data_IF_400716520643
#
_entry.id   IF_400716520643
#
_cell.length_a   1.000
_cell.length_b   1.000
_cell.length_c   1.000
_cell.angle_alpha   90.00
_cell.angle_beta   90.00
_cell.angle_gamma   90.00
#
_symmetry.space_group_name_H-M   'P 1'
#
loop_
_entity.id
_entity.type
_entity.pdbx_description
1 polymer ?
#
# COMPACT_ATOMS: atom_id res chain seq x y z
N UNK A 1 1.43 -28.59 -7.35
CA UNK A 1 0.57 -27.48 -7.38
C UNK A 1 0.44 -26.54 -8.01
N UNK A 2 -0.72 -26.95 -8.42
CA UNK A 2 -1.62 -25.89 -9.75
C UNK A 2 -1.43 -24.32 -8.83
N UNK A 3 -1.19 -23.28 -9.70
CA UNK A 3 -0.99 -22.08 -9.46
C UNK A 3 -1.62 -20.94 -10.31
N UNK A 4 -2.69 -20.18 -9.39
CA UNK A 4 -3.44 -19.27 -10.39
C UNK A 4 -2.72 -17.44 -9.97
N UNK A 5 -2.92 -16.95 -11.02
CA UNK A 5 -2.38 -15.62 -10.87
C UNK A 5 -3.81 -14.68 -10.30
N UNK A 6 -3.81 -14.25 -9.16
CA UNK A 6 -4.51 -13.05 -8.74
C UNK A 6 -4.98 -12.28 -8.93
N UNK A 7 -3.84 -11.43 -9.58
CA UNK A 7 -3.56 -10.11 -9.67
C UNK A 7 -2.46 -9.91 -10.82
N UNK A 8 -2.72 -8.90 -11.10
CA UNK A 8 -1.25 -8.14 -12.83
C UNK A 8 -1.22 -6.64 -12.54
N UNK A 9 0.20 -6.63 -12.57
CA UNK A 9 0.57 -4.61 -12.43
C UNK A 9 0.93 -4.69 -10.92
N UNK A 10 1.20 -5.20 -10.37
CA UNK A 10 2.17 -5.01 -8.91
C UNK A 10 3.21 -5.44 -9.27
N UNK A 11 4.11 -3.92 -8.67
CA UNK A 11 5.04 -3.61 -8.81
C UNK A 11 6.59 -4.59 -7.76
N UNK A 12 5.91 -4.41 -6.17
CA UNK A 12 6.48 -4.86 -5.08
C UNK A 12 5.89 -4.62 -4.01
N UNK A 13 4.82 -5.68 -3.87
CA UNK A 13 3.46 -5.96 -3.22
C UNK A 13 4.65 -7.17 -1.97
N UNK A 14 4.65 -6.65 -0.50
CA UNK A 14 5.10 -7.47 0.70
C UNK A 14 3.95 -7.80 1.42
N UNK A 15 3.04 -6.53 1.85
CA UNK A 15 1.96 -7.14 2.81
C UNK A 15 0.67 -7.35 2.60
N UNK A 16 0.28 -8.57 2.74
CA UNK A 16 -1.44 -8.80 2.15
C UNK A 16 -2.52 -9.63 3.44
N UNK A 17 -3.29 -9.41 3.13
CA UNK A 17 -4.66 -10.40 4.32
C UNK A 17 -5.93 -9.75 3.64
N UNK A 18 -6.95 -11.06 4.32
CA UNK A 18 -8.41 -10.82 3.74
C UNK A 18 -8.86 -10.07 4.72
N UNK A 19 -10.11 -9.09 4.27
CA UNK A 19 -11.03 -8.41 5.36
C UNK A 19 -11.19 -9.38 6.02
N UNK A 20 -11.54 -9.77 7.15
CA UNK A 20 -12.48 -10.92 7.90
C UNK A 20 -13.43 -10.35 8.03
N UNK A 21 -14.43 -9.51 7.33
CA UNK A 21 -16.18 -8.90 7.17
C UNK A 21 -16.68 -10.11 5.73
N UNK A 22 -15.87 -9.26 4.77
CA UNK A 22 -15.97 -9.63 3.52
C UNK A 22 -15.34 -10.49 2.60
N UNK A 23 -14.01 -10.95 3.23
CA UNK A 23 -13.16 -12.03 1.89
C UNK A 23 -12.10 -11.32 1.24
N UNK A 24 -12.61 -9.35 1.21
CA UNK A 24 -11.62 -8.56 0.28
C UNK A 24 -10.02 -9.14 0.37
N UNK A 25 -9.23 -9.28 -0.57
CA UNK A 25 -7.92 -9.29 -0.34
C UNK A 25 -7.46 -7.42 -0.49
N UNK A 26 -6.62 -7.58 0.37
CA UNK A 26 -5.87 -6.06 0.67
C UNK A 26 -4.70 -6.52 0.48
N UNK A 27 -3.45 -5.64 -0.10
CA UNK A 27 -2.47 -5.51 -0.42
C UNK A 27 -1.85 -4.25 -0.64
N UNK A 28 -0.75 -4.10 0.72
CA UNK A 28 0.51 -3.19 -0.34
C UNK A 28 1.13 -3.02 -1.36
N UNK A 29 1.49 -2.13 -1.90
CA UNK A 29 1.92 -1.86 -3.14
C UNK A 29 4.02 -0.84 -3.39
N UNK A 30 4.84 -0.81 -3.10
CA UNK A 30 5.98 -0.17 -3.45
C UNK A 30 6.69 -0.23 -4.70
N UNK A 31 6.50 1.25 -5.28
CA UNK A 31 6.46 1.67 -6.43
C UNK A 31 8.05 2.00 -6.95
N UNK A 32 8.15 2.44 -7.92
CA UNK A 32 9.27 2.90 -8.49
C UNK A 32 10.38 3.76 -8.04
N UNK A 33 11.50 4.05 -8.22
CA UNK A 33 12.46 4.97 -7.69
C UNK A 33 12.91 6.23 -8.54
N UNK A 34 13.64 6.54 -8.31
CA UNK A 34 14.29 7.63 -9.46
C UNK A 34 13.15 9.01 -10.16
N UNK A 35 12.11 9.15 -9.38
CA UNK A 35 10.94 9.88 -10.10
C UNK A 35 10.96 11.19 -9.19
N UNK A 36 11.80 11.52 -8.09
CA UNK A 36 11.99 12.39 -7.00
C UNK A 36 11.39 12.04 -5.60
N UNK A 37 11.23 13.26 -4.82
CA UNK A 37 11.06 12.65 -4.01
C UNK A 37 9.22 12.31 -2.81
N UNK A 38 9.17 13.19 -4.03
CA UNK A 38 6.96 13.36 -3.70
C UNK A 38 6.28 12.37 -4.71
N UNK A 39 7.03 11.31 -5.44
CA UNK A 39 6.54 10.64 -6.24
C UNK A 39 7.27 9.24 -6.99
N UNK A 40 6.32 8.25 -7.15
CA UNK A 40 5.12 7.82 -6.94
C UNK A 40 4.78 7.40 -6.09
N UNK A 41 3.61 7.67 -5.24
CA UNK A 41 3.16 7.17 -4.11
C UNK A 41 3.25 5.88 -3.77
N UNK A 42 3.75 5.63 -2.24
CA UNK A 42 3.42 3.78 -2.54
C UNK A 42 1.46 3.59 -2.25
N UNK A 43 1.05 2.29 -2.49
CA UNK A 43 -0.44 2.52 -2.61
C UNK A 43 -0.73 0.60 -1.21
N UNK A 44 -2.17 1.35 -0.56
CA UNK A 44 -2.37 0.14 0.17
C UNK A 44 -3.88 0.09 -1.03
N UNK A 45 -4.01 -0.73 -1.86
CA UNK A 45 -5.24 -2.00 -2.30
C UNK A 45 -5.82 -2.75 -1.50
N UNK A 46 -6.92 -2.53 -2.62
CA UNK A 46 -8.31 -3.41 -2.33
C UNK A 46 -8.67 -3.95 -3.78
N UNK A 47 -8.38 -5.60 -3.82
CA UNK A 47 -8.95 -6.20 -4.41
C UNK A 47 -10.23 -6.00 -5.39
N UNK A 48 -10.59 -5.22 -6.48
CA UNK A 48 -11.40 -5.23 -7.15
C UNK A 48 -12.43 -6.58 -7.69
N UNK A 49 -11.59 -7.51 -8.23
CA UNK A 49 -11.55 -8.83 -8.43
C UNK A 49 -10.56 -9.58 -7.83
N UNK A 50 -10.55 -10.85 -8.49
CA UNK A 50 -9.23 -11.84 -8.08
C UNK A 50 -9.39 -12.33 -9.77
N UNK A 51 -8.09 -12.64 -10.30
CA UNK A 51 -7.90 -13.01 -11.76
C UNK A 51 -7.52 -12.23 -12.76
N UNK A 52 -6.11 -12.32 -13.58
CA UNK A 52 -5.41 -12.04 -14.20
C UNK A 52 -5.56 -11.20 -15.86
N UNK A 53 -7.46 -10.52 -15.14
CA UNK A 53 -7.83 -9.80 -15.99
C UNK A 53 -7.72 -8.11 -15.50
N UNK A 54 -7.50 -8.22 -13.84
CA UNK A 54 -7.62 -6.88 -13.09
C UNK A 54 -6.36 -6.53 -13.02
N UNK A 55 -5.96 -5.18 -13.28
CA UNK A 55 -4.65 -4.45 -13.51
C UNK A 55 -4.74 -3.49 -12.41
N UNK A 56 -3.25 -3.44 -11.95
CA UNK A 56 -3.18 -2.43 -10.50
C UNK A 56 -1.99 -1.46 -10.74
N UNK A 57 -1.50 -1.40 -12.21
CA UNK A 57 -1.14 0.26 -13.09
C UNK A 57 0.57 -0.31 -13.15
N UNK A 58 1.14 -0.67 -12.56
CA UNK A 58 2.94 -1.35 -13.19
C UNK A 58 2.83 -2.25 -14.46
N UNK A 59 3.34 -1.95 -15.42
CA UNK A 59 4.48 -1.12 -15.61
C UNK A 59 4.34 1.01 -15.51
N UNK A 60 2.67 0.61 -16.22
CA UNK A 60 2.98 1.89 -16.80
C UNK A 60 2.68 3.59 -15.62
N UNK A 61 2.20 3.08 -14.66
CA UNK A 61 1.77 3.78 -13.91
C UNK A 61 2.22 3.34 -12.11
N UNK A 62 2.26 4.12 -11.20
CA UNK A 62 2.58 3.41 -10.15
C UNK A 62 1.91 4.83 -9.48
N UNK A 63 1.48 4.53 -8.05
CA UNK A 63 0.58 5.28 -6.81
C UNK A 63 -0.16 6.37 -7.72
N UNK A 64 -2.06 5.08 -8.07
CA UNK A 64 -2.92 5.66 -9.06
C UNK A 64 -2.65 6.06 -10.38
N UNK A 65 -2.41 7.21 -10.64
CA UNK A 65 -2.07 7.28 -12.11
C UNK A 65 -0.82 8.26 -12.73
N UNK A 66 -0.19 8.19 -11.79
CA UNK A 66 1.34 9.31 -12.16
C UNK A 66 2.48 7.96 -12.53
N UNK A 67 2.28 8.80 -14.40
CA UNK A 67 3.24 7.78 -14.98
C UNK A 67 4.77 7.44 -14.52
N UNK A 68 5.18 6.10 -15.21
CA UNK A 68 6.14 5.94 -14.95
C UNK A 68 6.88 6.17 -15.96
N UNK A 69 8.48 6.90 -15.25
CA UNK A 69 9.57 7.59 -16.65
C UNK A 69 9.48 6.58 -17.77
N UNK A 70 9.74 5.13 -17.25
CA UNK A 70 10.34 4.44 -18.42
C UNK A 70 9.04 4.28 -19.50
N UNK A 71 7.76 4.67 -19.15
CA UNK A 71 6.40 4.02 -19.65
C UNK A 71 5.88 5.07 -19.97
N UNK A 72 6.41 6.16 -19.78
CA UNK A 72 5.55 7.90 -20.36
C UNK A 72 4.77 7.92 -21.22
N UNK A 73 5.88 7.59 -22.16
CA UNK A 73 5.38 7.82 -24.00
C UNK A 73 4.48 6.47 -24.36
N UNK A 74 4.39 5.80 -23.56
CA UNK A 74 3.87 4.64 -23.82
C UNK A 74 2.57 4.69 -24.17
N UNK A 75 1.75 4.13 -25.03
CA UNK A 75 0.07 4.17 -24.54
C UNK A 75 -0.40 2.89 -23.72
N UNK A 76 -0.83 2.88 -22.80
CA UNK A 76 -1.16 1.90 -21.84
C UNK A 76 -2.25 0.91 -22.55
N UNK A 77 -2.18 -0.27 -22.95
CA UNK A 77 -3.07 -1.28 -23.96
C UNK A 77 -4.18 -1.22 -23.23
N UNK A 78 -5.43 -1.11 -24.22
CA UNK A 78 -6.81 -0.72 -23.72
C UNK A 78 -7.35 -2.30 -22.57
N UNK A 79 -6.93 -3.38 -22.61
CA UNK A 79 -7.09 -4.02 -22.28
C UNK A 79 -6.66 -4.13 -20.85
N UNK A 80 -5.80 -3.10 -20.35
CA UNK A 80 -5.53 -2.85 -18.95
C UNK A 80 -6.07 -1.73 -18.46
N UNK A 81 -6.48 -0.63 -19.42
CA UNK A 81 -6.94 0.50 -19.01
C UNK A 81 -8.60 0.54 -18.58
N UNK A 82 -9.08 -0.72 -19.32
CA UNK A 82 -11.27 -0.94 -18.64
C UNK A 82 -10.80 -1.84 -17.86
N UNK A 83 -9.53 -2.22 -17.47
CA UNK A 83 -9.88 -3.21 -16.14
C UNK A 83 -8.84 -2.68 -14.88
N UNK A 84 -8.42 -1.17 -15.03
CA UNK A 84 -7.73 -0.37 -14.07
C UNK A 84 -8.39 -0.71 -12.61
N UNK A 85 -7.87 -1.34 -11.82
CA UNK A 85 -8.75 -1.05 -10.10
C UNK A 85 -7.77 -0.03 -9.56
N UNK A 86 -7.99 1.12 -9.21
CA UNK A 86 -7.10 1.81 -8.66
C UNK A 86 -7.25 1.83 -6.99
N UNK A 87 -5.48 2.80 -6.40
CA UNK A 87 -5.56 2.04 -5.26
C UNK A 87 -6.42 2.83 -4.16
N UNK A 88 -7.08 2.23 -3.13
CA UNK A 88 -7.91 2.73 -1.95
C UNK A 88 -7.38 4.37 -1.42
N UNK A 89 -5.86 4.20 -1.25
CA UNK A 89 -4.86 4.65 -0.71
C UNK A 89 -3.54 5.27 -1.18
N UNK A 90 -3.14 6.48 -1.44
CA UNK A 90 -2.02 6.15 -2.11
C UNK A 90 -1.29 7.17 -0.48
N UNK A 91 -0.26 5.96 -0.30
CA UNK A 91 0.67 6.69 1.12
C UNK A 91 1.91 7.67 -0.20
N UNK A 92 2.60 7.94 1.51
CA UNK A 92 3.92 8.82 1.00
C UNK A 92 4.57 8.20 0.31
N UNK A 93 5.45 8.29 -1.21
CA UNK A 93 6.31 8.25 -1.55
C UNK A 93 7.67 7.62 -1.20
N UNK A 94 8.04 6.82 -1.50
CA UNK A 94 9.09 5.99 -0.66
C UNK A 94 9.31 5.78 0.72
N UNK A 95 8.31 6.01 1.67
CA UNK A 95 8.13 5.28 3.17
C UNK A 95 8.11 3.53 3.01
N UNK A 96 8.36 2.72 1.85
CA UNK A 96 8.14 1.52 1.76
C UNK A 96 7.00 0.83 2.76
N UNK A 97 5.92 1.08 2.24
CA UNK A 97 5.08 0.02 2.86
C UNK A 97 4.51 -1.10 2.78
N UNK A 98 4.96 -1.74 3.65
CA UNK A 98 5.20 -3.79 4.00
C UNK A 98 4.63 -4.60 4.39
N UNK A 99 4.44 -5.39 5.48
CA UNK A 99 3.40 -5.63 6.21
C UNK A 99 2.34 -5.29 6.67
N UNK A 100 1.30 -5.47 6.65
CA UNK A 100 -0.21 -5.14 6.90
C UNK A 100 -1.35 -6.63 7.78
N UNK A 101 -2.28 -6.10 8.37
CA UNK A 101 -2.88 -6.91 9.08
C UNK A 101 -4.42 -5.94 9.57
N UNK A 102 -5.47 -6.63 9.45
CA UNK A 102 -6.79 -6.39 9.74
C UNK A 102 -6.76 -6.24 10.97
N UNK A 103 -7.29 -5.53 12.03
CA UNK A 103 -7.28 -5.38 13.62
C UNK A 103 -8.64 -6.26 13.82
N UNK A 104 -8.27 -7.50 14.56
CA UNK A 104 -9.92 -7.96 15.01
C UNK A 104 -10.00 -8.44 16.58
N UNK A 105 -9.09 -7.94 17.09
CA UNK A 105 -8.84 -7.79 18.66
C UNK A 105 -9.62 -6.76 19.16
N UNK A 106 -9.95 -6.55 20.57
CA UNK A 106 -10.81 -6.53 21.41
C UNK A 106 -10.13 -5.32 22.43
N UNK A 107 -8.59 -5.11 22.56
CA UNK A 107 -7.94 -4.57 23.44
C UNK A 107 -8.25 -2.56 23.20
N UNK A 108 -8.08 -2.31 21.82
CA UNK A 108 -8.04 -0.66 21.41
C UNK A 108 -9.48 -0.40 21.30
N UNK A 109 -9.47 0.59 21.41
CA UNK A 109 -11.12 0.92 21.11
C UNK A 109 -11.86 0.64 19.82
N UNK A 110 -13.54 0.86 19.93
CA UNK A 110 -14.15 0.55 18.76
C UNK A 110 -13.72 0.61 17.50
N UNK A 111 -13.33 2.25 17.53
CA UNK A 111 -12.83 2.79 15.96
C UNK A 111 -11.79 2.42 15.69
N UNK A 112 -11.02 1.14 16.10
CA UNK A 112 -9.98 0.14 15.25
C UNK A 112 -10.66 -0.85 14.70
N UNK A 113 -11.87 -1.38 15.35
CA UNK A 113 -12.15 -2.78 14.88
C UNK A 113 -12.24 -2.64 13.66
N UNK A 114 -11.85 -3.61 13.08
CA UNK A 114 -11.52 -3.84 11.38
C UNK A 114 -10.82 -2.58 10.56
N UNK A 115 -10.12 -1.73 10.93
CA UNK A 115 -9.20 -1.26 10.63
C UNK A 115 -7.62 -1.82 10.08
N UNK A 116 -6.89 -1.22 8.83
CA UNK A 116 -5.58 -1.83 8.73
C UNK A 116 -4.66 -1.28 9.20
N UNK A 117 -4.08 -1.93 9.92
CA UNK A 117 -2.60 -1.42 10.28
C UNK A 117 -1.36 -2.10 9.36
N UNK A 118 -0.76 -1.46 9.37
CA UNK A 118 0.56 -1.09 8.28
C UNK A 118 1.81 -0.52 8.43
N UNK A 119 2.75 -1.37 8.82
CA UNK A 119 4.19 -0.94 8.38
C UNK A 119 4.69 -0.05 7.22
N UNK A 120 5.19 0.93 7.81
CA UNK A 120 6.34 1.61 6.79
C UNK A 120 7.66 1.71 7.20
N UNK A 121 8.47 1.09 6.93
CA UNK A 121 9.51 0.82 6.97
C UNK A 121 10.78 2.06 6.86
N UNK A 122 10.09 3.00 5.88
CA UNK A 122 11.13 4.26 5.82
C UNK A 122 12.19 4.01 4.76
N UNK A 123 12.10 5.27 4.10
CA UNK A 123 12.79 5.46 3.00
C UNK A 123 14.65 4.90 3.00
N UNK A 124 14.96 5.10 1.81
CA UNK A 124 16.54 4.97 1.83
C UNK A 124 17.11 6.16 0.91
N UNK A 125 15.86 6.40 -0.33
CA UNK A 125 16.44 7.62 -1.17
C UNK A 125 15.75 8.55 -1.40
N UNK A 126 14.91 9.06 0.13
CA UNK A 126 14.68 10.23 -0.13
C UNK A 126 15.61 11.12 0.62
N UNK A 127 15.95 12.79 -0.05
CA UNK A 127 16.26 13.22 0.81
C UNK A 127 15.99 14.14 1.60
N UNK A 128 14.75 14.17 2.10
CA UNK A 128 14.52 14.36 3.46
C UNK A 128 13.89 12.52 4.14
N UNK A 129 14.70 12.15 4.99
CA UNK A 129 13.94 10.52 5.45
C UNK A 129 12.60 10.70 5.95
N UNK A 130 11.55 9.57 5.41
CA UNK A 130 10.35 9.64 5.92
C UNK A 130 9.58 7.97 5.83
N UNK A 131 8.44 8.10 6.60
CA UNK A 131 8.11 6.35 6.86
C UNK A 131 8.94 6.42 8.63
N UNK A 132 8.86 4.84 8.51
CA UNK A 132 9.64 4.44 9.76
C UNK A 132 8.44 4.64 10.84
N UNK A 133 7.38 4.01 10.45
CA UNK A 133 5.94 4.41 11.25
C UNK A 133 4.85 3.35 11.19
N UNK A 134 4.15 2.99 11.82
CA UNK A 134 2.94 2.50 11.59
C UNK A 134 1.67 2.78 11.17
N UNK A 135 0.69 2.51 10.81
CA UNK A 135 -0.28 3.25 9.96
C UNK A 135 -1.53 2.91 10.40
N UNK A 136 -2.54 3.65 10.25
CA UNK A 136 -3.53 2.57 10.67
C UNK A 136 -4.98 3.73 9.29
N UNK A 137 -5.27 2.71 8.72
CA UNK A 137 -6.31 2.90 7.62
C UNK A 137 -7.58 2.72 8.33
N UNK A 138 -8.82 3.77 8.13
CA UNK A 138 -10.19 3.34 8.67
C UNK A 138 -10.53 2.85 7.17
N UNK A 139 -11.74 1.67 7.91
CA UNK A 139 -13.29 1.41 6.41
C UNK A 139 -13.65 2.19 7.15
N UNK A 140 -14.90 2.49 6.11
CA UNK A 140 -16.43 2.96 5.87
C UNK A 140 -16.77 1.51 5.44
N UNK A 141 -18.44 1.72 5.87
CA UNK A 141 -19.54 0.68 5.82
C UNK A 141 -19.35 -0.15 4.75
N UNK A 142 -19.38 0.14 3.67
CA UNK A 142 -19.04 -0.63 2.44
C UNK A 142 -17.44 -1.54 1.98
N UNK A 143 -16.57 -1.03 3.02
CA UNK A 143 -14.76 -1.93 3.19
C UNK A 143 -14.35 -0.91 2.54
N UNK A 144 -14.44 0.25 2.53
CA UNK A 144 -13.41 1.09 1.35
C UNK A 144 -12.86 1.53 2.26
N UNK A 145 -11.71 2.51 2.29
CA UNK A 145 -10.31 3.18 2.65
C UNK A 145 -11.75 4.43 3.27
N UNK A 146 -11.43 4.92 3.68
CA UNK A 146 -12.20 6.42 4.21
C UNK A 146 -11.23 7.12 4.76
N UNK A 147 -9.99 7.12 5.85
CA UNK A 147 -9.19 7.78 6.42
C UNK A 147 -7.79 6.91 6.11
N UNK A 148 -6.50 7.57 6.46
CA UNK A 148 -5.25 6.72 6.95
C UNK A 148 -4.64 7.97 7.90
N UNK A 149 -3.99 7.31 8.98
CA UNK A 149 -3.15 8.39 9.52
C UNK A 149 -1.95 7.45 10.44
N UNK A 150 -0.73 8.26 10.59
CA UNK A 150 -0.12 7.81 11.97
C UNK A 150 -0.84 7.15 12.61
N UNK A 151 -0.31 5.92 13.18
CA UNK A 151 -0.72 5.34 14.68
C UNK A 151 0.26 4.94 15.66
N UNK A 152 1.25 4.66 15.29
CA UNK A 152 2.45 4.77 16.03
C UNK A 152 4.24 5.38 15.54
N UNK A 153 5.01 6.40 16.13
CA UNK A 153 5.58 7.05 15.17
C UNK A 153 7.18 7.05 16.64
N UNK A 154 8.19 7.51 16.21
CA UNK A 154 9.18 7.83 16.83
C UNK A 154 10.32 6.71 16.65
N UNK A 155 10.52 6.14 16.08
CA UNK A 155 11.92 5.57 15.40
C UNK A 155 12.49 5.91 14.01
N UNK A 156 12.03 7.40 14.09
CA UNK A 156 13.03 8.21 13.04
C UNK A 156 13.14 9.31 13.65
N UNK A 157 14.14 9.95 14.28
CA UNK A 157 15.14 11.08 14.68
C UNK A 157 14.64 12.31 13.74
N UNK A 158 14.69 13.86 14.53
CA UNK A 158 14.32 14.88 14.21
C UNK A 158 15.52 15.48 12.69
N UNK A 159 16.30 14.09 13.40
CA UNK A 159 17.74 14.43 12.47
C UNK A 159 17.66 13.51 11.05
N UNK A 160 16.45 12.77 10.91
CA UNK A 160 16.11 11.98 10.16
C UNK A 160 16.86 11.12 10.05
N UNK A 161 17.68 10.19 11.55
CA UNK A 161 18.29 9.07 11.72
C UNK A 161 17.38 7.60 12.28
N UNK A 162 17.39 6.87 11.74
CA UNK A 162 16.44 6.05 12.02
C UNK A 162 16.90 4.61 13.40
N UNK A 163 16.53 4.83 14.06
CA UNK A 163 16.36 4.10 15.52
C UNK A 163 15.97 2.77 15.61
N UNK A 164 14.46 2.21 14.44
CA UNK A 164 13.73 1.33 14.07
C UNK A 164 13.10 1.72 12.43
N UNK A 165 12.99 0.34 12.23
CA UNK A 165 12.61 0.31 10.98
C UNK A 165 11.51 -0.53 10.68
N UNK A 166 10.23 -0.82 10.93
CA UNK A 166 8.89 -1.56 11.01
C UNK A 166 8.95 -2.22 9.70
N UNK A 167 9.51 -3.33 10.10
CA UNK A 167 8.33 -4.75 9.03
C UNK A 167 7.27 -5.15 8.86
N UNK A 168 6.66 -5.58 9.54
CA UNK A 168 5.39 -5.76 9.63
C UNK A 168 4.54 -5.51 11.02
N UNK A 169 2.84 -5.86 11.20
CA UNK A 169 2.37 -5.89 12.40
C UNK A 169 1.72 -7.28 12.71
N UNK A 170 1.66 -7.80 13.78
CA UNK A 170 0.73 -8.82 13.90
C UNK A 170 -0.07 -8.26 15.28
N UNK A 171 -0.95 -9.12 15.34
CA UNK A 171 -2.05 -9.27 16.71
C UNK A 171 -2.11 -10.84 17.41
N UNK A 172 -1.73 -10.29 18.57
CA UNK A 172 -2.06 -11.94 19.39
C UNK A 172 -2.91 -11.95 19.98
#
# INVERSE_FOLDING_TARGET
LEREVVAIGIRNSVGHAFNPKDGTLWFTDNQVDGMGDETPPGELNKACALGPKVWYGHPYTGGGEVRTNEYKDKAIPKAYADNYCKPQVEMIAHAADLGMMFYTGKMFPKKYHNAIFSAQHGSWNAIKPRGARVMVTYLDRKGNAKSTEPFAEGWMTEMGTYLGRPVDVQQY
#
